data_IF_748994806678
#
_entry.id   IF_748994806678
#
_cell.length_a   1.000
_cell.length_b   1.000
_cell.length_c   1.000
_cell.angle_alpha   90.00
_cell.angle_beta   90.00
_cell.angle_gamma   90.00
#
_symmetry.space_group_name_H-M   'P 1'
#
loop_
_entity.id
_entity.type
_entity.pdbx_description
1 polymer ?
#
# COMPACT_ATOMS: atom_id res chain seq x y z
N UNK A 1 -17.80 35.10 -36.56
CA UNK A 1 -16.25 34.47 -36.30
C UNK A 1 -16.59 34.35 -34.86
N UNK A 2 -18.24 34.18 -33.98
CA UNK A 2 -18.28 33.88 -32.60
C UNK A 2 -18.54 32.12 -32.12
N UNK A 3 -18.18 31.31 -33.26
CA UNK A 3 -18.58 29.45 -33.05
C UNK A 3 -17.20 28.90 -32.17
N UNK A 4 -16.10 29.62 -32.45
CA UNK A 4 -15.14 28.91 -31.71
C UNK A 4 -14.34 29.42 -30.89
N UNK A 5 -14.93 30.04 -30.02
CA UNK A 5 -14.63 30.66 -28.46
C UNK A 5 -15.20 30.02 -26.89
N UNK A 6 -16.34 28.84 -28.03
CA UNK A 6 -17.23 28.25 -26.84
C UNK A 6 -16.42 26.86 -26.56
N UNK A 7 -15.90 26.33 -27.00
CA UNK A 7 -15.27 25.15 -28.10
C UNK A 7 -13.67 24.78 -26.84
N UNK A 8 -13.36 25.76 -26.76
CA UNK A 8 -11.98 25.97 -25.87
C UNK A 8 -12.57 25.89 -24.41
N UNK A 9 -13.48 26.43 -23.99
CA UNK A 9 -13.54 26.64 -22.94
C UNK A 9 -14.04 25.14 -22.25
N UNK A 10 -15.14 24.10 -22.73
CA UNK A 10 -15.30 23.05 -22.37
C UNK A 10 -14.10 22.10 -22.37
N UNK A 11 -12.87 22.57 -22.82
CA UNK A 11 -11.45 21.13 -22.30
C UNK A 11 -11.19 21.66 -21.06
N UNK A 12 -11.17 22.73 -20.81
CA UNK A 12 -10.82 23.66 -19.29
C UNK A 12 -11.33 22.96 -18.39
N UNK A 13 -12.39 22.21 -18.40
CA UNK A 13 -13.24 21.39 -17.51
C UNK A 13 -13.05 20.02 -16.41
N UNK A 14 -12.41 19.50 -17.73
CA UNK A 14 -12.67 18.01 -17.78
C UNK A 14 -10.66 17.82 -16.83
N UNK A 15 -10.07 18.25 -16.48
CA UNK A 15 -8.77 18.10 -15.44
C UNK A 15 -9.07 17.76 -14.18
N UNK A 16 -9.93 16.76 -14.08
CA UNK A 16 -10.29 16.36 -12.48
C UNK A 16 -8.71 15.73 -12.31
N UNK A 17 -7.94 16.13 -11.25
CA UNK A 17 -6.77 15.94 -10.74
C UNK A 17 -7.12 14.25 -10.09
N UNK A 18 -6.16 13.73 -10.45
CA UNK A 18 -6.06 11.85 -9.99
C UNK A 18 -6.54 11.64 -8.59
N UNK A 19 -5.94 12.51 -7.98
CA UNK A 19 -5.94 12.59 -6.40
C UNK A 19 -6.83 12.06 -5.65
N UNK A 20 -8.24 11.13 -6.24
CA UNK A 20 -9.21 10.38 -5.54
C UNK A 20 -8.90 9.63 -4.68
N UNK A 21 -7.75 8.65 -4.15
CA UNK A 21 -7.69 7.32 -4.02
C UNK A 21 -7.23 7.83 -2.27
N UNK A 22 -6.26 8.28 -2.19
CA UNK A 22 -6.04 8.46 -0.64
C UNK A 22 -7.18 9.45 -0.03
N UNK A 23 -8.12 10.09 -0.53
CA UNK A 23 -9.19 11.13 -0.18
C UNK A 23 -10.53 9.70 0.43
N UNK A 24 -10.40 8.50 -0.45
CA UNK A 24 -11.44 7.83 -0.04
C UNK A 24 -11.44 7.50 1.25
N UNK A 25 -10.06 7.30 1.98
CA UNK A 25 -10.16 7.06 3.47
C UNK A 25 -9.76 8.00 4.32
N UNK A 26 -9.77 9.41 3.86
CA UNK A 26 -9.94 10.65 4.78
C UNK A 26 -10.81 10.91 5.83
N UNK A 27 -12.18 9.98 6.34
CA UNK A 27 -12.79 10.05 7.55
C UNK A 27 -12.27 8.50 8.35
N UNK A 28 -11.22 7.72 7.93
CA UNK A 28 -10.89 7.04 9.19
C UNK A 28 -9.46 6.71 9.24
N UNK A 29 -9.27 7.37 11.04
CA UNK A 29 -7.78 7.01 11.85
C UNK A 29 -7.59 6.08 12.00
N UNK A 30 -8.59 4.76 11.93
CA UNK A 30 -8.29 3.77 12.33
C UNK A 30 -9.10 2.36 11.72
N UNK A 31 -8.25 1.51 11.01
CA UNK A 31 -8.75 0.24 10.52
C UNK A 31 -8.53 -0.74 11.11
N UNK A 32 -9.20 -1.66 11.63
CA UNK A 32 -8.79 -3.29 12.26
C UNK A 32 -9.93 -4.32 11.89
N UNK A 33 -8.98 -5.56 11.36
CA UNK A 33 -9.76 -6.81 11.03
C UNK A 33 -9.12 -7.85 11.44
N UNK A 34 -10.06 -8.43 12.45
CA UNK A 34 -9.56 -9.92 12.63
C UNK A 34 -9.22 -10.73 11.28
N UNK A 35 -7.98 -11.43 11.56
CA UNK A 35 -8.04 -12.44 10.90
C UNK A 35 -8.30 -13.68 11.39
N UNK A 36 -9.02 -14.42 10.19
CA UNK A 36 -9.81 -15.94 10.96
C UNK A 36 -9.20 -17.00 9.34
N UNK A 37 -9.28 -17.97 10.22
CA UNK A 37 -8.82 -19.19 9.51
C UNK A 37 -9.38 -20.64 9.75
N UNK A 38 -10.28 -20.94 9.10
CA UNK A 38 -11.53 -22.17 9.23
C UNK A 38 -12.28 -21.74 10.43
N UNK A 39 -13.20 -20.57 9.75
CA UNK A 39 -13.62 -19.85 11.17
C UNK A 39 -12.83 -19.83 12.47
N UNK A 40 -11.61 -19.52 12.86
CA UNK A 40 -11.60 -19.18 13.93
C UNK A 40 -10.37 -18.10 14.21
N UNK A 41 -10.20 -17.31 14.94
CA UNK A 41 -10.00 -16.53 14.82
C UNK A 41 -7.98 -16.91 14.92
N UNK A 42 -7.32 -15.70 14.40
CA UNK A 42 -5.64 -16.24 14.34
C UNK A 42 -5.05 -15.19 14.64
N UNK A 43 -5.80 -13.68 14.57
CA UNK A 43 -4.87 -12.72 14.96
C UNK A 43 -5.74 -11.38 14.34
N UNK A 44 -5.22 -10.51 13.89
CA UNK A 44 -5.28 -8.47 13.61
C UNK A 44 -4.62 -8.20 12.45
N UNK A 45 -4.90 -7.16 11.38
CA UNK A 45 -4.51 -6.16 10.67
C UNK A 45 -4.88 -5.32 11.09
N UNK A 46 -4.18 -4.14 11.79
CA UNK A 46 -4.50 -2.65 11.96
C UNK A 46 -3.91 -1.45 10.99
N UNK A 47 -4.74 -0.44 10.45
CA UNK A 47 -3.99 0.87 10.48
C UNK A 47 -4.40 1.53 10.90
N UNK A 48 -3.03 2.62 11.23
CA UNK A 48 -3.00 4.02 11.90
C UNK A 48 -3.25 4.75 10.54
N UNK A 49 -4.15 6.01 10.38
CA UNK A 49 -3.60 6.90 9.80
C UNK A 49 -3.71 8.31 10.80
N UNK A 50 -2.09 8.77 10.26
CA UNK A 50 -2.25 10.17 10.70
C UNK A 50 -1.55 11.29 10.02
N UNK A 51 -2.87 12.38 10.44
CA UNK A 51 -2.61 13.41 9.30
C UNK A 51 -1.84 14.80 9.95
N UNK A 52 -0.78 15.44 8.99
CA UNK A 52 -0.49 16.34 9.88
C UNK A 52 -0.59 17.39 8.11
N UNK A 53 -1.34 18.29 8.12
CA UNK A 53 -1.16 19.29 7.00
C UNK A 53 -1.17 18.72 5.77
N UNK A 54 -0.77 18.51 4.77
CA UNK A 54 -0.59 17.67 3.75
C UNK A 54 -0.20 16.33 3.70
N UNK A 55 0.41 16.29 4.81
CA UNK A 55 1.85 14.37 5.00
C UNK A 55 0.46 13.69 5.80
N UNK A 56 0.61 12.24 4.91
CA UNK A 56 -0.38 11.36 5.66
C UNK A 56 0.72 9.99 6.00
N UNK A 57 0.69 9.95 7.34
CA UNK A 57 1.57 8.86 7.89
C UNK A 57 0.51 7.68 8.17
N UNK A 58 0.21 6.03 7.29
CA UNK A 58 -0.09 5.11 7.71
C UNK A 58 0.62 4.23 7.92
N UNK A 59 0.81 4.20 9.33
CA UNK A 59 1.30 2.78 10.14
C UNK A 59 0.48 1.64 10.23
N UNK A 60 0.53 0.48 9.54
CA UNK A 60 0.32 -0.84 9.67
C UNK A 60 0.30 -2.22 10.64
N UNK A 61 0.22 -2.67 11.07
CA UNK A 61 0.86 -3.63 11.93
C UNK A 61 0.17 -5.29 11.70
N UNK A 62 0.26 -6.40 11.23
CA UNK A 62 -0.18 -7.53 11.13
C UNK A 62 0.35 -8.54 11.93
N UNK A 63 -0.94 -9.24 12.99
CA UNK A 63 0.57 -9.78 13.77
C UNK A 63 -0.62 -11.41 13.73
N UNK A 64 -0.30 -12.59 13.57
CA UNK A 64 -1.07 -14.19 13.68
C UNK A 64 -0.13 -15.03 13.67
N UNK A 65 -1.47 -16.08 14.19
CA UNK A 65 -0.90 -17.26 14.53
C UNK A 65 -1.56 -18.60 13.99
N UNK A 66 -0.87 -19.31 14.06
CA UNK A 66 -1.39 -20.98 13.55
C UNK A 66 -1.25 -21.64 14.63
N UNK A 67 -2.44 -22.61 15.28
CA UNK A 67 -1.50 -23.78 16.33
C UNK A 67 -2.58 -24.59 15.69
N UNK A 68 -1.90 -25.81 16.26
CA UNK A 68 -2.47 -27.36 15.75
C UNK A 68 -2.31 -27.93 17.13
N UNK A 69 -3.36 -28.44 17.47
CA UNK A 69 -3.00 -29.33 19.14
C UNK A 69 -2.31 -28.99 19.76
N UNK A 70 -2.10 -27.53 20.45
CA UNK A 70 -1.66 -26.67 21.22
C UNK A 70 -0.22 -26.16 20.70
N UNK A 71 0.13 -26.78 19.80
CA UNK A 71 1.78 -26.37 18.89
C UNK A 71 1.22 -25.17 18.15
N UNK A 72 2.56 -24.39 18.22
CA UNK A 72 2.11 -23.28 17.22
C UNK A 72 3.02 -23.89 15.51
N UNK A 73 2.34 -23.68 15.06
CA UNK A 73 2.59 -24.05 13.86
C UNK A 73 3.73 -23.36 12.68
N UNK A 74 3.01 -21.93 13.13
CA UNK A 74 3.45 -20.55 12.31
C UNK A 74 2.90 -19.46 12.73
N UNK A 75 3.87 -18.50 13.04
CA UNK A 75 4.03 -17.26 13.94
C UNK A 75 4.40 -16.30 12.82
N UNK A 76 3.82 -14.74 12.64
CA UNK A 76 3.64 -14.13 12.00
C UNK A 76 3.60 -12.39 12.53
N UNK A 77 4.46 -11.56 12.19
CA UNK A 77 4.65 -10.13 12.61
C UNK A 77 5.32 -9.54 12.20
N UNK A 78 4.62 -8.17 11.44
CA UNK A 78 4.72 -6.99 10.85
C UNK A 78 4.61 -5.88 11.32
N UNK A 79 5.77 -4.57 11.11
CA UNK A 79 4.88 -3.50 10.98
C UNK A 79 5.46 -2.53 9.89
N UNK A 80 4.67 -1.86 9.29
CA UNK A 80 5.18 -0.86 8.04
C UNK A 80 4.62 0.40 8.43
N UNK A 81 5.09 1.47 7.60
CA UNK A 81 5.13 2.92 7.48
C UNK A 81 5.01 2.93 6.43
N UNK A 82 3.99 4.09 5.83
CA UNK A 82 3.65 4.40 4.31
C UNK A 82 3.29 5.70 4.69
N UNK A 83 3.86 6.73 3.31
CA UNK A 83 3.86 7.49 3.89
C UNK A 83 4.22 8.74 2.10
N UNK A 84 2.49 9.68 2.73
CA UNK A 84 2.52 10.36 1.49
C UNK A 84 2.75 11.53 1.34
N UNK A 85 2.61 13.00 0.62
CA UNK A 85 2.90 14.36 0.85
C UNK A 85 1.90 14.89 -0.54
N UNK A 86 1.13 15.65 -0.07
CA UNK A 86 -0.14 16.31 -0.81
C UNK A 86 -0.76 15.07 -1.66
N UNK A 87 -0.79 13.90 -0.97
CA UNK A 87 -1.37 12.92 -1.74
C UNK A 87 -0.68 11.77 -2.89
N UNK A 88 0.42 12.31 -3.36
CA UNK A 88 1.46 11.48 -2.99
C UNK A 88 2.17 10.78 -2.66
N UNK A 89 2.67 9.80 -2.94
CA UNK A 89 3.55 8.39 -2.07
C UNK A 89 4.82 9.04 -1.93
N UNK A 90 5.60 8.91 -0.88
CA UNK A 90 7.38 9.66 -0.39
C UNK A 90 7.68 8.41 0.21
N UNK A 91 7.46 7.31 0.36
CA UNK A 91 8.31 6.01 0.80
C UNK A 91 7.44 5.53 1.70
N UNK A 92 8.01 4.36 1.86
CA UNK A 92 7.64 3.13 2.56
C UNK A 92 8.77 2.31 3.63
N UNK A 93 8.44 2.02 4.43
CA UNK A 93 9.62 1.07 5.46
C UNK A 93 8.32 -0.39 5.97
N UNK A 94 9.04 -1.59 6.42
CA UNK A 94 8.66 -2.73 7.09
C UNK A 94 9.39 -3.54 6.97
N UNK A 95 9.34 -3.83 8.01
CA UNK A 95 9.84 -5.13 9.07
C UNK A 95 8.97 -6.10 9.23
N UNK A 96 9.20 -7.14 8.82
CA UNK A 96 8.69 -8.70 9.36
C UNK A 96 9.19 -9.93 9.81
N UNK A 97 8.39 -10.65 10.78
CA UNK A 97 9.19 -11.64 11.35
C UNK A 97 8.01 -12.91 11.08
N UNK A 98 9.06 -13.50 10.40
CA UNK A 98 8.13 -15.33 10.01
C UNK A 98 8.79 -16.14 10.43
N UNK A 99 8.41 -17.00 11.43
CA UNK A 99 8.47 -17.44 11.98
C UNK A 99 10.57 -17.79 12.71
N UNK A 100 10.55 -16.54 13.39
CA UNK A 100 12.19 -16.58 13.48
C UNK A 100 12.93 -15.69 12.46
N UNK A 101 12.17 -15.85 11.16
CA UNK A 101 13.07 -15.49 10.06
C UNK A 101 12.83 -13.94 10.04
N UNK A 102 13.79 -13.01 9.84
CA UNK A 102 13.30 -11.56 9.27
C UNK A 102 13.35 -10.85 8.03
N UNK A 103 12.78 -10.42 7.90
CA UNK A 103 12.80 -9.92 6.53
C UNK A 103 12.29 -8.16 6.64
N UNK A 104 12.88 -7.44 5.54
CA UNK A 104 12.58 -6.05 5.40
C UNK A 104 12.13 -5.63 4.23
N UNK A 105 11.90 -4.13 4.17
CA UNK A 105 11.58 -3.52 2.94
C UNK A 105 11.88 -2.12 3.06
N UNK A 106 12.47 -1.48 2.45
CA UNK A 106 12.74 -0.13 2.16
C UNK A 106 12.48 0.40 0.88
N UNK A 107 11.47 2.08 0.32
CA UNK A 107 11.24 2.08 -0.62
C UNK A 107 11.59 3.96 -0.18
N UNK A 108 12.13 3.86 -1.37
CA UNK A 108 12.41 5.53 -1.51
C UNK A 108 11.60 6.04 -2.90
N UNK A 109 11.47 7.27 -3.31
CA UNK A 109 11.33 7.70 -4.71
C UNK A 109 12.95 8.33 -5.32
N UNK A 110 13.31 7.93 -6.24
CA UNK A 110 14.13 8.53 -7.00
C UNK A 110 13.99 9.77 -7.87
N UNK A 111 14.85 10.74 -6.84
CA UNK A 111 14.59 12.62 -7.27
C UNK A 111 14.48 12.95 -9.02
N UNK A 112 15.14 12.39 -9.75
CA UNK A 112 15.14 12.26 -11.20
C UNK A 112 14.24 12.01 -12.02
N UNK A 113 13.28 10.81 -12.17
CA UNK A 113 12.50 10.37 -12.90
C UNK A 113 10.98 9.99 -11.83
N UNK A 114 11.10 10.11 -10.69
CA UNK A 114 10.46 9.56 -9.70
C UNK A 114 10.09 8.28 -9.64
N UNK A 115 10.81 7.53 -10.31
CA UNK A 115 10.73 6.04 -9.74
C UNK A 115 10.95 5.67 -8.10
N UNK A 116 10.45 3.81 -8.24
CA UNK A 116 11.20 3.44 -7.21
C UNK A 116 12.26 2.99 -6.76
N UNK A 117 12.97 3.14 -6.07
CA UNK A 117 14.14 2.63 -5.39
C UNK A 117 13.61 1.77 -4.29
N UNK A 118 13.62 0.43 -4.54
CA UNK A 118 13.72 -0.25 -3.12
C UNK A 118 14.80 -1.10 -2.64
N UNK A 119 15.15 -1.01 -1.27
CA UNK A 119 15.99 -1.92 -1.16
C UNK A 119 15.18 -3.13 0.28
N UNK A 120 14.88 -3.71 -0.28
CA UNK A 120 14.58 -5.39 0.51
C UNK A 120 14.72 -6.60 0.23
N UNK A 121 14.69 -7.69 1.19
CA UNK A 121 15.22 -8.59 1.74
C UNK A 121 15.51 -9.65 0.27
N UNK A 122 14.26 -8.83 -0.59
CA UNK A 122 14.05 -10.88 -1.61
C UNK A 122 14.34 -9.51 -2.67
N UNK A 123 14.83 -8.39 -3.29
CA UNK A 123 14.47 -7.56 -4.60
C UNK A 123 15.41 -6.04 -4.09
N UNK A 124 16.36 -5.70 -4.97
CA UNK A 124 17.18 -4.76 -4.42
C UNK A 124 17.15 -3.64 -6.16
N UNK A 125 16.48 -2.69 -6.12
CA UNK A 125 16.87 -2.24 -7.33
C UNK A 125 16.04 -0.90 -7.50
N UNK A 126 15.68 -0.90 -8.91
CA UNK A 126 14.81 0.86 -9.19
C UNK A 126 13.86 -0.25 -9.99
N UNK A 127 12.65 0.40 -9.97
CA UNK A 127 11.62 0.13 -10.65
C UNK A 127 10.34 1.14 -10.66
N UNK A 128 9.32 1.06 -11.91
CA UNK A 128 8.42 1.59 -12.22
C UNK A 128 7.32 2.43 -11.25
N UNK A 129 7.10 3.42 -11.16
CA UNK A 129 6.35 4.34 -9.84
C UNK A 129 5.19 4.07 -10.14
N UNK A 130 4.59 3.68 -11.02
CA UNK A 130 3.22 2.88 -11.17
C UNK A 130 2.70 1.94 -10.23
N UNK A 131 4.11 1.63 -9.77
CA UNK A 131 3.93 -0.22 -9.11
C UNK A 131 3.24 0.62 -8.19
N UNK A 132 2.31 -0.36 -6.93
CA UNK A 132 1.40 -0.10 -5.77
C UNK A 132 2.13 -1.34 -4.96
N UNK A 133 2.32 -0.75 -3.51
CA UNK A 133 2.62 -1.79 -2.39
C UNK A 133 1.68 -2.54 -1.73
N UNK A 134 1.72 -3.62 -1.04
CA UNK A 134 0.87 -4.72 -1.00
C UNK A 134 0.89 -4.14 0.55
N UNK A 135 -0.31 -3.45 0.78
CA UNK A 135 -0.22 -3.04 1.80
C UNK A 135 -1.89 -3.43 2.05
N UNK A 136 -2.62 -3.37 1.04
CA UNK A 136 -3.61 -3.85 1.22
C UNK A 136 -5.37 -2.72 2.07
N UNK A 137 -4.48 -1.71 2.58
CA UNK A 137 -5.54 -0.72 2.77
C UNK A 137 -6.46 -0.02 1.52
N UNK A 138 -5.21 -0.14 0.50
CA UNK A 138 -5.42 0.83 -1.10
C UNK A 138 -6.24 0.43 -2.05
N UNK A 139 -7.82 0.37 -2.21
CA UNK A 139 -8.67 -0.44 -2.95
C UNK A 139 -7.73 -0.13 -4.32
N UNK A 140 -6.58 0.25 -4.79
CA UNK A 140 -6.05 0.42 -6.48
C UNK A 140 -5.34 -0.77 -6.82
N UNK A 141 -5.15 -1.43 -5.52
CA UNK A 141 -4.36 -2.60 -5.53
C UNK A 141 -5.13 -3.87 -6.60
N UNK A 142 -6.27 -4.07 -6.85
CA UNK A 142 -7.02 -4.96 -7.64
C UNK A 142 -7.09 -4.14 -8.71
N UNK A 143 -6.07 -2.95 -9.40
CA UNK A 143 -6.54 -2.69 -10.53
C UNK A 143 -4.84 -2.13 -11.52
N UNK A 144 -4.03 -2.68 -10.59
CA UNK A 144 -2.45 -3.27 -11.02
C UNK A 144 -2.71 -4.34 -11.51
N UNK A 145 -1.38 -4.80 -12.64
CA UNK A 145 -0.93 -5.74 -12.67
C UNK A 145 -0.28 -6.43 -12.09
N UNK A 146 0.83 -5.67 -11.23
CA UNK A 146 1.62 -6.04 -10.46
C UNK A 146 1.82 -5.48 -8.91
N UNK A 147 2.37 -5.72 -7.86
CA UNK A 147 2.41 -5.22 -6.34
C UNK A 147 3.94 -5.00 -6.08
N UNK A 148 4.21 -4.75 -5.05
CA UNK A 148 5.75 -4.24 -4.49
C UNK A 148 4.81 -5.38 -3.08
N UNK A 149 5.82 -6.34 -2.87
CA UNK A 149 5.12 -7.53 -1.47
C UNK A 149 5.95 -6.22 -0.13
N UNK A 150 5.35 -6.07 0.37
CA UNK A 150 5.02 -5.03 1.94
C UNK A 150 6.49 -5.90 2.43
N UNK A 151 5.84 -7.19 2.13
CA UNK A 151 7.32 -8.10 3.33
C UNK A 151 8.65 -7.99 3.31
N UNK A 152 9.01 -8.48 1.73
CA UNK A 152 10.25 -8.35 1.44
C UNK A 152 10.76 -7.59 -0.06
N UNK A 153 10.12 -6.79 -0.30
CA UNK A 153 10.37 -6.06 -1.92
C UNK A 153 9.99 -6.38 -3.15
N UNK A 154 9.97 -8.21 -2.92
CA UNK A 154 9.46 -8.72 -4.44
C UNK A 154 8.68 -8.21 -4.75
N UNK A 155 8.34 -7.95 -6.79
CA UNK A 155 7.58 -7.61 -7.58
C UNK A 155 6.76 -9.43 -7.46
N UNK A 156 5.16 -9.17 -7.59
CA UNK A 156 4.23 -9.97 -7.51
C UNK A 156 3.33 -9.64 -8.57
N UNK A 157 3.33 -10.12 -9.71
CA UNK A 157 2.17 -10.57 -10.87
C UNK A 157 1.32 -10.80 -10.34
N UNK A 158 -0.01 -9.90 -10.66
CA UNK A 158 -1.21 -10.50 -9.73
C UNK A 158 -2.65 -10.50 -11.31
N UNK A 159 -3.26 -11.13 -10.95
CA UNK A 159 -4.38 -11.10 -12.29
C UNK A 159 -5.72 -11.09 -11.48
N UNK A 160 -6.41 -10.05 -11.35
CA UNK A 160 -7.79 -9.87 -10.64
C UNK A 160 -8.94 -9.81 -11.71
N UNK A 161 -9.39 -10.94 -11.81
CA UNK A 161 -11.29 -10.64 -12.37
C UNK A 161 -11.93 -10.11 -11.32
N UNK A 162 -13.38 -9.63 -11.93
CA UNK A 162 -14.36 -9.44 -11.27
C UNK A 162 -15.84 -10.66 -11.80
N UNK A 163 -16.19 -10.85 -10.55
CA UNK A 163 -17.52 -11.56 -10.92
C UNK A 163 -18.47 -11.41 -10.97
#
# INVERSE_FOLDING_TARGET
>A
MKKYLLSIGLIYLLSFDINAHVNHYSKYNYLEYELFRNNKPIGFHKYNFERNGSNLTINNEVSFKITKLGINLYKYYAKGVEKYKDGIFSGFNSTTNQNKKEKYVNITIDPTDKDLIIDGSSFKGKVDKDLIIGTWWNHEIVQKKAQISAVSGRIIEQKVEFM
#
